data_IF_645872624956
#
_entry.id   IF_645872624956
#
_cell.length_a   1.000
_cell.length_b   1.000
_cell.length_c   1.000
_cell.angle_alpha   90.00
_cell.angle_beta   90.00
_cell.angle_gamma   90.00
#
_symmetry.space_group_name_H-M   'P 1'
#
loop_
_entity.id
_entity.type
_entity.pdbx_description
1 polymer ?
#
# COMPACT_ATOMS: atom_id res chain seq x y z
N UNK A 1 -79.81 -1.72 -8.38
CA UNK A 1 -79.92 -3.14 -8.41
C UNK A 1 -79.47 -3.54 -9.55
N UNK A 2 -78.12 -4.48 -10.05
CA UNK A 2 -77.54 -4.93 -10.71
C UNK A 2 -76.73 -3.76 -11.88
N UNK A 3 -75.90 -3.85 -12.53
CA UNK A 3 -74.45 -4.83 -12.65
C UNK A 3 -73.35 -3.99 -13.35
N UNK A 4 -72.15 -3.77 -13.07
CA UNK A 4 -71.03 -4.41 -14.75
C UNK A 4 -71.25 -3.50 -15.13
N UNK A 5 -69.83 -2.71 -15.73
CA UNK A 5 -68.69 -2.53 -16.60
C UNK A 5 -67.34 -1.97 -16.07
N UNK A 6 -66.31 -2.62 -16.31
CA UNK A 6 -65.22 -2.28 -16.21
C UNK A 6 -64.46 -1.97 -17.70
N UNK A 7 -63.57 -1.36 -17.87
CA UNK A 7 -62.26 -0.86 -18.54
C UNK A 7 -62.24 0.61 -18.85
N UNK A 8 -61.13 1.42 -18.85
CA UNK A 8 -60.06 2.37 -19.56
C UNK A 8 -59.15 2.70 -18.35
N UNK A 9 -58.08 1.87 -18.09
CA UNK A 9 -56.58 2.18 -18.78
C UNK A 9 -56.22 3.46 -18.25
N UNK A 10 -55.26 3.58 -17.30
CA UNK A 10 -54.22 4.93 -17.65
C UNK A 10 -54.02 5.66 -16.35
N UNK A 11 -52.97 5.53 -16.08
CA UNK A 11 -52.61 6.53 -14.48
C UNK A 11 -51.14 5.99 -13.84
N UNK A 12 -50.11 5.41 -14.71
CA UNK A 12 -48.70 5.44 -14.35
C UNK A 12 -48.70 5.96 -12.95
N UNK A 13 -48.77 5.01 -11.37
CA UNK A 13 -48.37 5.16 -10.81
C UNK A 13 -46.84 4.86 -9.92
N UNK A 14 -45.70 5.45 -10.74
CA UNK A 14 -44.33 5.29 -10.49
C UNK A 14 -43.76 6.91 -10.86
N UNK A 15 -43.83 7.27 -8.97
CA UNK A 15 -42.84 8.26 -8.71
C UNK A 15 -41.65 7.44 -8.38
N UNK A 16 -40.63 7.52 -9.60
CA UNK A 16 -39.33 7.43 -9.52
C UNK A 16 -38.62 8.36 -8.37
N UNK A 17 -38.82 8.30 -7.10
CA UNK A 17 -37.84 8.48 -5.94
C UNK A 17 -36.57 7.97 -6.41
N UNK A 18 -35.53 8.55 -7.51
CA UNK A 18 -33.99 8.83 -7.25
C UNK A 18 -33.83 9.20 -6.54
N UNK A 19 -33.21 8.14 -5.45
CA UNK A 19 -32.32 8.48 -4.27
C UNK A 19 -31.45 9.04 -5.11
N UNK A 20 -30.30 10.31 -5.25
CA UNK A 20 -29.11 10.36 -5.03
C UNK A 20 -28.53 9.93 -4.33
N UNK A 21 -27.62 8.85 -4.82
CA UNK A 21 -26.74 8.32 -3.78
C UNK A 21 -25.44 9.60 -4.10
N UNK A 22 -25.60 10.11 -2.94
CA UNK A 22 -24.50 11.24 -2.51
C UNK A 22 -23.38 10.24 -2.13
N UNK A 23 -22.65 10.35 -3.38
CA UNK A 23 -21.41 9.37 -3.59
C UNK A 23 -20.44 10.00 -2.12
N UNK A 24 -19.66 9.33 -1.19
CA UNK A 24 -19.20 9.96 -0.25
C UNK A 24 -17.70 9.95 -1.17
N UNK A 25 -17.61 10.88 -1.74
CA UNK A 25 -16.20 11.33 -2.36
C UNK A 25 -15.10 12.13 -0.91
N UNK A 26 -14.47 10.53 -0.66
CA UNK A 26 -13.21 10.67 0.17
C UNK A 26 -12.70 12.18 -0.19
N UNK A 27 -12.23 13.33 0.76
CA UNK A 27 -11.25 14.33 0.32
C UNK A 27 -10.03 13.80 -0.45
N UNK A 28 -10.04 14.42 -1.27
CA UNK A 28 -8.62 14.12 -1.96
C UNK A 28 -7.47 13.62 -0.82
N UNK A 29 -6.86 12.62 -1.36
CA UNK A 29 -6.40 11.77 -0.55
C UNK A 29 -4.63 13.09 -0.44
N UNK A 30 -4.89 13.93 0.77
CA UNK A 30 -3.90 14.46 0.99
C UNK A 30 -2.36 13.17 0.90
N UNK A 31 -1.70 12.87 -0.09
CA UNK A 31 -0.53 12.48 -0.75
C UNK A 31 -0.57 11.11 0.13
N UNK A 32 -0.64 10.04 0.25
CA UNK A 32 -0.11 8.86 1.17
C UNK A 32 0.56 8.13 0.38
N UNK A 33 1.37 8.07 0.79
CA UNK A 33 2.95 6.91 0.22
C UNK A 33 2.74 5.78 0.67
N UNK A 34 2.26 5.15 0.27
CA UNK A 34 2.20 3.58 0.54
C UNK A 34 3.61 2.90 0.65
N UNK A 35 3.71 2.08 1.65
CA UNK A 35 4.83 1.39 1.97
C UNK A 35 4.49 0.01 2.56
N UNK A 36 5.87 -0.63 1.62
CA UNK A 36 5.24 -2.09 2.00
C UNK A 36 5.97 -2.84 3.68
N UNK A 37 5.03 -3.47 4.15
CA UNK A 37 5.37 -4.08 5.40
C UNK A 37 6.34 -5.60 5.15
N UNK A 38 5.84 -6.26 3.91
CA UNK A 38 6.56 -7.44 3.44
C UNK A 38 7.05 -7.58 2.33
N UNK A 39 8.58 -8.08 1.89
CA UNK A 39 9.02 -8.82 0.88
C UNK A 39 10.14 -10.01 0.71
N UNK A 40 9.89 -10.64 -0.13
CA UNK A 40 10.28 -11.91 0.07
C UNK A 40 11.55 -12.13 -1.15
N UNK A 41 12.99 -11.96 -0.76
CA UNK A 41 14.05 -11.74 -1.83
C UNK A 41 14.26 -12.67 -1.97
N UNK A 42 13.37 -13.46 -2.50
CA UNK A 42 13.61 -15.59 -3.03
C UNK A 42 14.01 -15.88 -5.01
N UNK A 43 13.94 -14.42 -5.51
CA UNK A 43 14.14 -14.47 -6.52
C UNK A 43 12.99 -15.11 -7.42
N UNK A 44 11.69 -15.43 -7.16
CA UNK A 44 10.43 -15.77 -8.00
C UNK A 44 9.71 -14.59 -8.71
N UNK A 45 10.19 -13.53 -8.41
CA UNK A 45 9.54 -12.22 -9.29
C UNK A 45 8.44 -11.35 -8.66
N UNK A 46 7.84 -12.07 -7.57
CA UNK A 46 6.81 -11.73 -6.23
C UNK A 46 7.01 -10.97 -5.28
N UNK A 47 7.05 -9.43 -5.02
CA UNK A 47 7.46 -9.19 -3.88
C UNK A 47 9.26 -9.19 -3.47
N UNK A 48 10.12 -9.67 -4.09
CA UNK A 48 11.50 -9.86 -3.76
C UNK A 48 12.26 -8.53 -3.60
N UNK A 49 11.40 -7.25 -3.74
CA UNK A 49 12.24 -6.18 -2.93
C UNK A 49 11.60 -5.32 -2.35
N UNK A 50 12.05 -4.41 -1.61
CA UNK A 50 11.13 -3.31 -1.10
C UNK A 50 11.10 -2.15 -1.75
N UNK A 51 10.15 -1.78 -2.60
CA UNK A 51 9.78 -0.82 -3.90
C UNK A 51 9.11 0.37 -3.03
N UNK A 52 9.73 1.45 -3.24
CA UNK A 52 9.61 2.50 -2.87
C UNK A 52 9.27 3.66 -4.32
N UNK A 53 8.37 3.99 -4.32
CA UNK A 53 7.80 5.24 -5.86
C UNK A 53 7.29 6.63 -5.12
N UNK A 54 7.26 7.36 -5.96
CA UNK A 54 7.07 8.69 -5.37
C UNK A 54 7.01 10.07 -6.40
N UNK A 55 6.22 11.04 -6.13
CA UNK A 55 6.62 11.80 -7.10
C UNK A 55 8.15 13.03 -6.75
N UNK A 56 8.05 13.38 -5.63
CA UNK A 56 9.35 13.73 -5.04
C UNK A 56 10.33 13.24 -4.27
N UNK A 57 11.97 13.41 -4.39
CA UNK A 57 12.94 12.15 -4.05
C UNK A 57 12.52 12.05 -2.33
N UNK A 58 13.08 11.07 -2.04
CA UNK A 58 12.48 10.32 -0.68
C UNK A 58 13.77 10.26 0.37
N UNK A 59 14.06 10.26 1.14
CA UNK A 59 15.43 9.88 2.17
C UNK A 59 14.73 8.37 2.93
N UNK A 60 15.20 6.96 2.49
CA UNK A 60 15.14 6.24 3.56
C UNK A 60 16.28 5.86 4.08
N UNK A 61 16.14 5.28 5.36
CA UNK A 61 16.92 4.81 6.21
C UNK A 61 16.50 3.44 7.09
N UNK A 62 17.08 2.58 6.84
CA UNK A 62 16.74 1.30 7.50
C UNK A 62 17.82 0.54 8.52
N UNK A 63 16.98 -0.11 9.41
CA UNK A 63 17.56 -0.12 10.41
C UNK A 63 17.23 -1.91 11.01
N UNK A 64 18.39 -2.56 11.38
CA UNK A 64 18.44 -3.55 12.34
C UNK A 64 17.34 -3.53 13.61
N UNK A 65 17.02 -4.96 13.98
CA UNK A 65 16.16 -4.45 15.22
C UNK A 65 17.08 -3.64 16.36
N UNK A 66 18.05 -4.02 16.69
CA UNK A 66 19.26 -3.66 17.65
C UNK A 66 19.47 -1.43 17.10
N UNK A 67 18.82 -1.43 16.28
CA UNK A 67 18.84 -0.11 15.87
C UNK A 67 20.39 0.62 14.81
N UNK A 68 20.78 -0.68 14.54
CA UNK A 68 22.40 -0.45 13.46
C UNK A 68 21.67 0.11 12.08
N UNK A 69 21.85 0.80 11.31
CA UNK A 69 21.79 1.42 9.69
C UNK A 69 22.50 0.11 9.05
N UNK A 70 21.46 -0.51 8.28
CA UNK A 70 21.56 -1.51 7.31
C UNK A 70 21.68 -1.46 5.66
N UNK A 71 20.62 -0.03 5.77
CA UNK A 71 20.63 0.42 4.47
C UNK A 71 20.44 1.43 4.31
N UNK A 72 20.80 2.73 3.09
CA UNK A 72 20.42 4.00 3.34
C UNK A 72 20.21 4.40 2.06
N UNK A 73 19.20 4.98 1.57
CA UNK A 73 19.07 5.27 -0.18
C UNK A 73 18.22 6.80 -0.47
N UNK A 74 18.51 7.41 -1.11
CA UNK A 74 17.80 8.69 -1.58
C UNK A 74 17.21 8.63 -2.60
N UNK A 75 15.75 8.93 -3.12
CA UNK A 75 15.35 8.94 -4.71
C UNK A 75 13.79 9.04 -5.13
N UNK A 76 13.59 9.32 -5.99
CA UNK A 76 11.71 8.92 -6.67
C UNK A 76 11.76 7.53 -6.61
N UNK A 77 12.83 6.79 -7.22
CA UNK A 77 12.44 5.42 -6.92
C UNK A 77 13.52 4.73 -5.96
N UNK A 78 13.74 3.98 -4.56
CA UNK A 78 14.18 3.26 -4.22
C UNK A 78 13.66 2.01 -3.98
N UNK A 79 14.89 0.79 -4.52
CA UNK A 79 14.39 -0.59 -4.21
C UNK A 79 15.76 -0.82 -3.31
N UNK A 80 15.35 -2.02 -2.20
CA UNK A 80 15.97 -2.60 -1.62
C UNK A 80 15.39 -4.18 -1.31
N UNK A 81 16.88 -4.87 -1.82
CA UNK A 81 17.14 -6.04 -2.00
C UNK A 81 17.33 -6.93 -0.80
N UNK A 82 17.28 -6.27 0.50
CA UNK A 82 17.56 -7.32 1.97
C UNK A 82 18.83 -7.18 1.86
N UNK A 83 20.07 -6.52 1.19
CA UNK A 83 21.46 -6.65 1.68
C UNK A 83 21.90 -5.30 2.02
N UNK A 84 22.91 -5.45 2.78
CA UNK A 84 23.54 -4.00 3.14
C UNK A 84 24.33 -3.42 2.68
N UNK A 85 24.97 -1.90 2.68
CA UNK A 85 25.67 -1.46 2.23
C UNK A 85 26.95 -2.24 1.69
N UNK A 86 27.66 -3.53 1.93
CA UNK A 86 28.39 -4.08 1.60
C UNK A 86 28.24 -5.41 0.59
N UNK A 87 26.75 -4.87 0.45
CA UNK A 87 25.99 -6.15 -0.21
C UNK A 87 25.87 -7.43 0.44
N UNK A 88 26.16 -7.61 1.34
CA UNK A 88 25.73 -8.90 2.24
C UNK A 88 24.25 -8.92 2.41
N UNK A 89 23.86 -10.33 2.28
CA UNK A 89 22.53 -10.52 2.29
C UNK A 89 21.86 -11.20 3.84
N UNK A 90 20.93 -9.67 4.45
CA UNK A 90 20.90 -9.85 5.69
C UNK A 90 19.82 -10.89 5.46
N UNK A 91 19.64 -11.57 7.38
CA UNK A 91 18.67 -12.62 7.62
C UNK A 91 17.65 -11.60 7.93
N UNK A 92 17.09 -13.18 7.76
CA UNK A 92 15.29 -13.34 8.10
C UNK A 92 14.69 -12.37 9.54
N UNK A 93 14.05 -11.27 8.87
CA UNK A 93 13.33 -10.78 10.38
C UNK A 93 12.63 -9.73 10.04
N UNK A 94 12.12 -8.81 10.98
CA UNK A 94 12.34 -7.13 11.25
C UNK A 94 13.24 -6.77 11.12
N UNK A 95 12.98 -5.45 9.71
CA UNK A 95 13.99 -4.07 10.06
C UNK A 95 12.89 -2.95 10.28
N UNK A 96 13.37 -2.02 10.92
CA UNK A 96 12.63 -1.04 11.21
C UNK A 96 13.27 -0.04 10.03
N UNK A 97 12.51 0.81 9.80
CA UNK A 97 12.90 2.46 8.37
C UNK A 97 12.41 3.34 9.23
N UNK A 98 12.63 4.28 8.75
CA UNK A 98 12.25 6.12 8.70
C UNK A 98 12.15 6.92 7.06
N UNK A 99 11.29 6.93 6.92
CA UNK A 99 11.01 7.42 5.56
C UNK A 99 10.90 9.12 5.44
N UNK A 100 12.02 9.99 4.76
CA UNK A 100 11.67 11.74 5.26
C UNK A 100 11.29 11.91 3.90
N UNK A 101 10.67 13.08 3.27
CA UNK A 101 10.60 13.59 2.24
C UNK A 101 10.93 15.39 2.38
N UNK A 102 12.04 15.77 2.14
CA UNK A 102 12.49 16.97 2.01
C UNK A 102 11.78 18.07 1.46
N UNK A 103 10.82 17.46 0.59
CA UNK A 103 9.98 18.54 0.33
C UNK A 103 8.49 18.45 0.52
N UNK A 104 8.22 18.34 1.92
CA UNK A 104 7.40 17.77 2.49
C UNK A 104 5.86 18.08 1.92
N UNK A 105 5.71 17.12 0.85
CA UNK A 105 5.00 16.45 0.35
C UNK A 105 4.55 15.10 0.76
N UNK A 106 4.94 14.25 1.45
CA UNK A 106 3.84 13.15 2.32
C UNK A 106 5.04 13.74 3.80
N UNK A 107 3.64 13.08 4.45
CA UNK A 107 4.09 13.17 6.11
C UNK A 107 5.08 12.03 6.40
N UNK A 108 6.30 12.30 7.14
CA UNK A 108 7.36 11.60 7.18
C UNK A 108 6.73 10.12 7.80
N UNK A 109 7.11 8.92 7.47
CA UNK A 109 7.07 7.81 8.06
C UNK A 109 8.13 7.25 9.03
N UNK A 110 7.46 6.17 9.73
CA UNK A 110 8.36 5.12 10.66
C UNK A 110 7.82 4.09 10.67
N UNK A 111 8.33 3.15 10.37
CA UNK A 111 7.61 1.44 10.49
C UNK A 111 8.59 0.57 10.03
N UNK A 112 8.38 -0.63 10.32
CA UNK A 112 8.67 -1.72 10.06
C UNK A 112 8.94 -2.89 8.74
N UNK A 113 9.38 -3.13 8.41
CA UNK A 113 9.18 -4.10 7.44
C UNK A 113 9.76 -5.86 7.70
N UNK A 114 8.78 -6.95 7.39
CA UNK A 114 9.76 -8.04 7.29
C UNK A 114 10.22 -8.68 6.10
N UNK A 115 11.69 -8.56 6.46
CA UNK A 115 12.47 -9.82 5.16
C UNK A 115 12.29 -10.87 5.97
N UNK A 116 11.64 -11.52 4.59
CA UNK A 116 11.74 -13.05 4.49
C UNK A 116 12.47 -13.72 3.30
N UNK A 117 13.21 -14.89 4.07
CA UNK A 117 14.11 -15.59 2.63
C UNK A 117 13.32 -16.95 3.04
N UNK A 118 12.71 -17.28 2.52
CA UNK A 118 12.22 -18.79 2.28
C UNK A 118 13.80 -19.91 2.64
N UNK A 119 14.07 -20.19 3.51
CA UNK A 119 14.95 -20.72 3.89
C UNK A 119 14.54 -22.41 3.43
N UNK A 120 14.96 -23.06 2.00
CA UNK A 120 14.71 -24.36 1.26
C UNK A 120 15.13 -24.88 1.71
N UNK A 121 15.95 -24.79 3.31
CA UNK A 121 17.36 -25.59 4.16
C UNK A 121 16.72 -26.92 5.31
N UNK A 122 15.39 -26.41 5.36
CA UNK A 122 14.64 -27.10 6.54
C UNK A 122 13.83 -28.64 6.38
N UNK A 123 13.87 -29.26 5.48
CA UNK A 123 14.03 -30.35 4.76
C UNK A 123 14.62 -31.39 4.27
N UNK A 124 15.64 -31.91 5.47
CA UNK A 124 16.31 -32.76 5.73
C UNK A 124 15.91 -33.64 7.05
#
# INVERSE_FOLDING_TARGET
>A
MNLRCILAVGGLLATLLTATIAQAQTPPSTGQLEVPNVFTPNGDGQNDTFSLESSQPLKLWVYSRTGTQVYYAEGRRIVWDGRNELGHKLSDGIYFYTLDDPANTYKQKKGFVYLLRADMKRLK
#
